data_IF_724489849969
#
_entry.id   IF_724489849969
#
_cell.length_a   1.000
_cell.length_b   1.000
_cell.length_c   1.000
_cell.angle_alpha   90.00
_cell.angle_beta   90.00
_cell.angle_gamma   90.00
#
_symmetry.space_group_name_H-M   'P 1'
#
loop_
_entity.id
_entity.type
_entity.pdbx_description
1 polymer ?
#
# COMPACT_ATOMS: atom_id res chain seq x y z
N UNK A 1 -16.84 32.05 -30.50
CA UNK A 1 -16.32 31.05 -29.62
C UNK A 1 -17.50 30.74 -28.90
N UNK A 2 -18.09 29.22 -28.95
CA UNK A 2 -18.90 28.05 -28.48
C UNK A 2 -19.20 28.02 -26.86
N UNK A 3 -19.86 28.42 -26.32
CA UNK A 3 -19.87 27.95 -24.47
C UNK A 3 -19.99 26.83 -24.40
N UNK A 4 -20.28 26.05 -25.90
CA UNK A 4 -20.73 24.15 -25.66
C UNK A 4 -19.11 23.27 -25.48
N UNK A 5 -18.21 24.53 -26.20
CA UNK A 5 -16.98 23.98 -26.25
C UNK A 5 -15.98 23.99 -25.46
N UNK A 6 -16.57 24.92 -24.99
CA UNK A 6 -15.68 25.35 -22.87
C UNK A 6 -16.06 24.42 -22.32
N UNK A 7 -17.62 23.79 -22.50
CA UNK A 7 -18.04 23.11 -21.12
C UNK A 7 -17.59 22.02 -21.78
N UNK A 8 -17.73 21.18 -22.84
CA UNK A 8 -16.91 19.93 -23.15
C UNK A 8 -15.51 19.66 -23.18
N UNK A 9 -14.83 20.66 -23.55
CA UNK A 9 -13.11 20.73 -22.98
C UNK A 9 -13.12 20.50 -21.11
N UNK A 10 -14.02 21.65 -20.13
CA UNK A 10 -13.66 21.41 -18.88
C UNK A 10 -14.41 19.92 -18.34
N UNK A 11 -15.36 19.42 -19.12
CA UNK A 11 -15.52 18.47 -18.87
C UNK A 11 -14.58 17.12 -19.07
N UNK A 12 -14.10 17.47 -20.29
CA UNK A 12 -13.07 16.58 -20.79
C UNK A 12 -12.03 16.39 -19.66
N UNK A 13 -11.30 17.95 -19.69
CA UNK A 13 -10.16 17.96 -18.31
C UNK A 13 -10.14 17.74 -17.12
N UNK A 14 -11.56 17.64 -16.74
CA UNK A 14 -12.07 17.00 -15.54
C UNK A 14 -12.04 15.09 -15.25
N UNK A 15 -12.32 14.88 -16.62
CA UNK A 15 -12.61 13.19 -17.24
C UNK A 15 -11.28 12.90 -17.49
N UNK A 16 -9.83 13.28 -18.27
CA UNK A 16 -8.66 12.65 -18.49
C UNK A 16 -8.09 12.20 -17.21
N UNK A 17 -7.89 12.62 -15.54
CA UNK A 17 -7.33 12.24 -14.68
C UNK A 17 -7.81 10.59 -14.37
N UNK A 18 -8.68 9.77 -15.15
CA UNK A 18 -9.58 8.72 -14.62
C UNK A 18 -9.38 7.51 -15.96
N UNK A 19 -8.75 7.64 -16.79
CA UNK A 19 -8.91 6.64 -17.75
C UNK A 19 -7.95 6.12 -18.70
N UNK A 20 -6.32 6.71 -17.99
CA UNK A 20 -5.40 6.19 -18.43
C UNK A 20 -4.91 5.64 -17.28
N UNK A 21 -5.70 4.67 -17.12
CA UNK A 21 -4.90 3.09 -16.27
C UNK A 21 -3.65 3.19 -17.20
N UNK A 22 -2.14 3.30 -17.19
CA UNK A 22 -0.99 2.55 -17.29
C UNK A 22 -1.03 1.27 -16.69
N UNK A 23 -1.56 -0.14 -17.17
CA UNK A 23 -1.66 -1.19 -16.83
C UNK A 23 0.06 -1.81 -16.06
N UNK A 24 1.39 -0.98 -15.68
CA UNK A 24 2.15 -0.36 -14.80
C UNK A 24 1.78 -0.20 -13.76
N UNK A 25 0.73 0.70 -13.13
CA UNK A 25 0.18 1.23 -11.97
C UNK A 25 -0.04 -0.05 -11.41
N UNK A 26 -0.45 -1.14 -11.80
CA UNK A 26 -1.40 -2.17 -11.39
C UNK A 26 -0.40 -3.38 -10.94
N UNK A 27 0.72 -3.21 -11.40
CA UNK A 27 1.66 -4.61 -10.83
C UNK A 27 2.02 -4.13 -9.13
N UNK A 28 2.19 -5.69 -8.62
CA UNK A 28 2.63 -5.87 -7.45
C UNK A 28 3.29 -4.60 -6.82
N UNK A 29 4.29 -4.28 -7.71
CA UNK A 29 5.78 -3.28 -7.56
C UNK A 29 5.17 -1.96 -7.85
N UNK A 30 3.84 -1.76 -8.34
CA UNK A 30 3.47 -0.44 -8.66
C UNK A 30 1.98 0.37 -7.04
N UNK A 31 1.92 -1.06 -6.93
CA UNK A 31 1.03 -1.20 -5.67
C UNK A 31 1.66 -1.05 -3.95
N UNK A 32 3.07 -1.51 -4.46
CA UNK A 32 4.03 -1.32 -3.24
C UNK A 32 4.31 -0.09 -2.95
N UNK A 33 4.71 0.34 -3.84
CA UNK A 33 5.50 1.92 -4.52
C UNK A 33 4.47 2.65 -4.12
N UNK A 34 3.25 2.76 -4.24
CA UNK A 34 2.44 3.82 -3.49
C UNK A 34 1.91 3.87 -2.00
N UNK A 35 2.28 2.80 -1.60
CA UNK A 35 2.37 2.84 -0.34
C UNK A 35 3.67 3.79 0.38
N UNK A 36 4.82 4.09 0.06
CA UNK A 36 5.63 4.53 -0.02
C UNK A 36 5.45 5.90 -1.06
N UNK A 37 4.22 6.36 -1.78
CA UNK A 37 4.23 7.84 -2.43
C UNK A 37 2.89 8.56 -1.91
N UNK A 38 1.87 7.81 -1.04
CA UNK A 38 1.04 8.27 -0.05
C UNK A 38 1.24 9.19 1.08
N UNK A 39 0.01 9.26 1.80
CA UNK A 39 -0.09 10.71 3.02
C UNK A 39 0.75 9.87 3.81
N UNK A 40 0.74 8.59 4.42
CA UNK A 40 1.57 7.49 5.35
C UNK A 40 3.27 7.40 4.54
N UNK A 41 3.61 7.84 3.79
CA UNK A 41 4.94 7.83 3.21
C UNK A 41 5.59 7.55 4.31
N UNK A 42 5.67 8.42 5.24
CA UNK A 42 6.81 8.98 6.46
C UNK A 42 6.50 7.25 7.22
N UNK A 43 5.20 7.11 7.54
CA UNK A 43 5.03 5.88 8.22
C UNK A 43 5.80 4.88 7.79
N UNK A 44 5.18 4.23 6.34
CA UNK A 44 5.68 3.52 5.67
C UNK A 44 7.53 3.18 6.08
N UNK A 45 7.79 4.08 5.71
CA UNK A 45 8.95 4.36 5.54
C UNK A 45 9.32 3.49 7.23
N UNK A 46 9.09 4.53 7.99
CA UNK A 46 9.43 4.04 9.46
C UNK A 46 9.33 2.32 9.58
N UNK A 47 7.73 2.15 9.54
CA UNK A 47 7.71 0.60 9.17
C UNK A 47 9.14 -0.82 8.48
N UNK A 48 9.42 -0.11 7.11
CA UNK A 48 9.95 -0.67 6.32
C UNK A 48 12.07 -0.63 7.73
N UNK A 49 12.05 0.60 7.88
CA UNK A 49 13.08 0.58 8.43
C UNK A 49 13.07 -0.26 9.69
N UNK A 50 11.87 -0.34 10.29
CA UNK A 50 11.61 -1.21 11.70
C UNK A 50 11.89 -3.08 11.70
N UNK A 51 11.17 -2.99 9.75
CA UNK A 51 11.10 -4.50 9.74
C UNK A 51 12.75 -5.12 9.58
N UNK A 52 13.05 -4.22 9.04
CA UNK A 52 14.73 -4.33 9.03
C UNK A 52 15.51 -4.58 9.97
N UNK A 53 15.55 -3.91 10.72
CA UNK A 53 16.18 -4.02 12.38
C UNK A 53 15.72 -5.34 12.63
N UNK A 54 14.51 -5.57 12.66
CA UNK A 54 13.85 -6.71 13.17
C UNK A 54 14.37 -7.98 12.54
N UNK A 55 14.72 -8.12 11.44
CA UNK A 55 14.94 -8.87 11.25
C UNK A 55 16.39 -9.51 11.22
N UNK A 56 17.03 -8.04 11.14
CA UNK A 56 18.52 -8.06 11.44
C UNK A 56 18.93 -8.77 13.39
N UNK A 57 17.94 -8.14 13.92
CA UNK A 57 17.67 -8.38 15.34
C UNK A 57 17.17 -10.02 15.60
N UNK A 58 16.84 -10.98 14.15
CA UNK A 58 16.04 -11.99 14.56
C UNK A 58 17.43 -13.08 14.08
N UNK A 59 17.99 -12.31 12.94
CA UNK A 59 19.36 -12.95 12.45
C UNK A 59 20.65 -13.03 13.79
N UNK A 60 20.59 -12.13 14.26
CA UNK A 60 21.59 -11.94 15.42
C UNK A 60 21.15 -12.78 16.38
N UNK A 61 19.88 -12.96 16.95
CA UNK A 61 19.39 -14.00 17.79
C UNK A 61 19.58 -15.72 17.39
N UNK A 62 19.64 -15.91 15.65
CA UNK A 62 20.09 -17.38 15.27
C UNK A 62 21.22 -17.46 15.88
N UNK A 63 21.84 -16.52 15.26
CA UNK A 63 23.96 -16.41 15.22
C UNK A 63 23.79 -17.31 16.72
N UNK A 64 23.59 -16.49 17.66
CA UNK A 64 23.95 -16.85 18.99
C UNK A 64 23.22 -18.15 19.67
N UNK A 65 21.91 -18.22 19.33
CA UNK A 65 21.13 -19.61 19.04
C UNK A 65 22.29 -20.87 19.11
N UNK A 66 23.16 -20.79 17.85
CA UNK A 66 23.98 -21.83 17.18
C UNK A 66 24.95 -21.74 18.20
N UNK A 67 25.65 -20.87 18.69
CA UNK A 67 27.22 -20.56 19.26
C UNK A 67 26.71 -20.43 21.30
N UNK A 68 25.05 -21.25 21.30
CA UNK A 68 25.49 -20.99 22.85
C UNK A 68 25.62 -22.62 23.61
N UNK A 69 26.03 -22.55 24.41
CA UNK A 69 26.57 -23.89 25.06
C UNK A 69 25.70 -24.09 26.05
N UNK A 70 25.04 -23.32 26.64
CA UNK A 70 24.19 -24.15 28.07
C UNK A 70 22.41 -24.02 27.25
N UNK A 71 22.07 -25.02 27.67
CA UNK A 71 19.96 -25.04 27.37
C UNK A 71 19.37 -23.79 27.82
N UNK A 72 19.43 -22.98 28.48
CA UNK A 72 18.81 -21.80 28.96
C UNK A 72 19.46 -20.71 27.89
N UNK A 73 20.38 -20.26 27.82
CA UNK A 73 20.96 -19.98 26.35
C UNK A 73 20.02 -19.76 25.72
N UNK A 74 20.73 -21.12 24.88
CA UNK A 74 19.80 -22.06 23.93
C UNK A 74 18.28 -21.14 23.40
N UNK A 75 17.48 -21.60 24.70
CA UNK A 75 15.85 -21.80 24.82
C UNK A 75 15.64 -19.65 24.72
N UNK A 76 16.45 -18.90 25.36
CA UNK A 76 16.47 -17.44 25.45
C UNK A 76 16.45 -16.91 23.82
N UNK A 77 17.47 -17.19 23.41
CA UNK A 77 18.30 -16.99 21.87
C UNK A 77 17.07 -18.16 21.17
N UNK A 78 16.55 -19.09 20.74
CA UNK A 78 15.08 -19.52 20.06
C UNK A 78 14.28 -18.78 20.56
N UNK A 79 13.80 -18.18 21.52
CA UNK A 79 12.43 -17.75 21.82
C UNK A 79 12.66 -16.52 21.59
N UNK A 80 13.65 -15.64 21.47
CA UNK A 80 13.94 -14.46 20.59
C UNK A 80 13.91 -14.18 19.17
N UNK A 81 14.74 -15.29 18.65
CA UNK A 81 14.42 -15.49 17.07
C UNK A 81 13.04 -15.71 16.65
N UNK A 82 12.07 -16.83 17.79
CA UNK A 82 10.83 -16.95 16.90
C UNK A 82 10.19 -15.61 17.14
N UNK A 83 10.13 -15.31 18.29
CA UNK A 83 9.26 -13.62 18.18
C UNK A 83 9.84 -12.85 17.48
N UNK A 84 11.28 -12.77 17.20
CA UNK A 84 11.61 -11.77 15.96
C UNK A 84 10.81 -12.03 14.76
N UNK A 85 10.85 -12.74 14.46
CA UNK A 85 10.38 -13.91 12.81
C UNK A 85 8.95 -13.22 13.02
N UNK A 86 8.31 -14.12 14.00
CA UNK A 86 7.03 -13.50 14.34
C UNK A 86 6.70 -12.08 13.98
N UNK A 87 7.20 -11.01 14.62
CA UNK A 87 6.91 -9.43 14.14
C UNK A 87 7.35 -8.73 13.69
N UNK A 88 8.74 -9.80 12.38
CA UNK A 88 8.53 -9.34 11.19
C UNK A 88 7.56 -9.39 10.23
N UNK A 89 7.31 -10.94 10.20
CA UNK A 89 5.85 -11.34 9.88
C UNK A 89 4.77 -10.43 9.60
N UNK A 90 4.10 -10.41 10.82
CA UNK A 90 3.26 -9.66 11.52
C UNK A 90 3.35 -7.56 10.52
N UNK A 91 4.96 -7.11 10.72
CA UNK A 91 4.55 -6.24 10.04
C UNK A 91 4.60 -5.81 8.40
N UNK A 92 5.02 -7.08 7.71
CA UNK A 92 4.86 -7.87 6.76
C UNK A 92 3.43 -8.26 5.95
N UNK A 93 3.10 -8.16 6.80
CA UNK A 93 0.91 -8.38 6.57
C UNK A 93 0.24 -7.43 6.90
N UNK A 94 0.70 -6.31 7.74
CA UNK A 94 0.25 -5.17 7.73
C UNK A 94 0.81 -4.29 6.66
N UNK A 95 1.61 -4.21 5.96
CA UNK A 95 2.23 -3.74 5.02
C UNK A 95 0.87 -3.89 2.93
N UNK A 96 0.69 -5.66 3.10
CA UNK A 96 -0.23 -6.09 2.63
C UNK A 96 -1.41 -5.44 2.51
N UNK A 97 -1.83 -5.16 4.14
CA UNK A 97 -3.33 -4.31 4.53
C UNK A 97 -3.06 -3.32 4.03
N UNK A 98 -2.49 -2.26 4.21
CA UNK A 98 -2.42 -1.04 3.44
C UNK A 98 -2.38 -1.04 1.53
N UNK A 99 -1.36 -1.88 1.52
CA UNK A 99 -1.71 -2.11 -0.21
C UNK A 99 -2.97 -2.35 -0.71
N UNK A 100 -3.56 -3.02 0.41
CA UNK A 100 -5.34 -3.51 -0.27
C UNK A 100 -5.86 -2.14 0.02
N UNK A 101 -5.77 -1.43 1.53
CA UNK A 101 -6.80 -0.37 1.68
C UNK A 101 -6.54 0.60 0.34
N UNK A 102 -5.38 0.77 -0.10
CA UNK A 102 -4.95 1.60 -0.91
C UNK A 102 -5.71 1.08 -2.34
N UNK A 103 -5.29 0.09 -2.92
CA UNK A 103 -6.62 -0.65 -3.93
C UNK A 103 -8.16 -0.50 -3.49
N UNK A 104 -8.66 -0.77 -2.54
CA UNK A 104 -10.39 -0.06 -2.69
C UNK A 104 -10.06 1.40 -2.25
N UNK A 105 -9.59 2.16 -1.74
CA UNK A 105 -9.78 3.51 -1.69
C UNK A 105 -10.16 4.02 -3.63
N UNK A 106 -8.72 3.48 -4.43
CA UNK A 106 -9.46 4.03 -5.45
C UNK A 106 -10.55 3.24 -6.47
N UNK A 107 -11.23 2.11 -6.09
CA UNK A 107 -11.84 1.37 -6.44
C UNK A 107 -13.38 2.61 -6.41
N UNK A 108 -13.39 3.04 -4.87
CA UNK A 108 -14.40 3.85 -4.85
C UNK A 108 -14.36 5.06 -5.06
N UNK A 109 -13.39 5.37 -5.54
CA UNK A 109 -13.20 7.24 -5.95
C UNK A 109 -13.37 6.71 -7.47
N UNK A 110 -13.40 5.52 -8.13
CA UNK A 110 -14.05 5.31 -9.54
C UNK A 110 -15.39 5.36 -9.73
N UNK A 111 -16.27 4.76 -8.56
CA UNK A 111 -17.84 4.38 -8.22
C UNK A 111 -18.02 5.66 -8.07
N UNK A 112 -17.47 6.43 -7.08
CA UNK A 112 -17.96 8.04 -6.89
C UNK A 112 -17.94 8.82 -8.16
N UNK A 113 -16.99 8.69 -9.02
CA UNK A 113 -16.79 9.59 -10.26
C UNK A 113 -18.09 8.69 -11.58
N UNK A 114 -18.24 7.44 -11.19
CA UNK A 114 -19.09 6.85 -12.36
C UNK A 114 -20.40 7.14 -11.64
N UNK A 115 -20.85 7.52 -10.70
CA UNK A 115 -22.07 7.68 -10.07
C UNK A 115 -22.59 9.28 -10.23
N UNK A 116 -21.43 9.93 -10.12
CA UNK A 116 -21.61 11.41 -10.46
C UNK A 116 -21.84 11.84 -12.11
N UNK A 117 -21.40 10.44 -13.31
CA UNK A 117 -21.49 10.56 -14.44
C UNK A 117 -23.17 10.52 -14.50
N UNK A 118 -23.28 9.45 -14.06
CA UNK A 118 -25.13 9.48 -14.38
C UNK A 118 -26.24 10.46 -13.45
N UNK A 119 -25.85 11.08 -12.70
CA UNK A 119 -26.72 12.16 -12.08
C UNK A 119 -26.75 13.23 -12.57
N UNK A 120 -25.46 13.54 -13.50
CA UNK A 120 -25.34 14.88 -14.40
C UNK A 120 -25.93 14.48 -15.91
N UNK A 121 -26.62 13.76 -15.72
CA UNK A 121 -27.16 13.37 -16.92
C UNK A 121 -28.05 14.17 -17.51
N UNK A 122 -27.98 15.42 -18.32
CA UNK A 122 -29.31 16.29 -18.24
C UNK A 122 -30.43 15.81 -19.23
N UNK A 123 -31.23 15.93 -18.12
CA UNK A 123 -33.06 15.63 -18.47
C UNK A 123 -33.22 15.54 -19.97
N UNK A 124 -32.85 16.14 -20.82
CA UNK A 124 -33.53 16.66 -22.24
C UNK A 124 -33.13 14.94 -23.09
N UNK A 125 -33.01 13.89 -22.64
CA UNK A 125 -32.80 12.77 -23.06
C UNK A 125 -34.10 11.41 -22.16
N UNK A 126 -34.91 12.16 -21.72
CA UNK A 126 -36.00 11.49 -21.57
C UNK A 126 -37.62 12.16 -21.75
#
# INVERSE_FOLDING_TARGET
MNIDARIRKELQDQTTPLDEIDPAETGLFGMLHRVFTGTLRRWAAYGMLLTLVLFGLTVWCIVRFTGAADVDGRLLWGLGALMGFHAVSMLKLWFFMEMNRNSVLREIKRVEAAVIRLGNIPDEAA
#
